data_IF_218672568834
#
_entry.id   IF_218672568834
#
_cell.length_a   1.000
_cell.length_b   1.000
_cell.length_c   1.000
_cell.angle_alpha   90.00
_cell.angle_beta   90.00
_cell.angle_gamma   90.00
#
_symmetry.space_group_name_H-M   'P 1'
#
loop_
_entity.id
_entity.type
_entity.pdbx_description
1 polymer ?
#
# COMPACT_ATOMS: atom_id res chain seq x y z
N UNK A 1 43.28 3.62 -4.24
CA UNK A 1 42.51 2.35 -3.72
C UNK A 1 42.02 3.13 -2.31
N UNK A 2 40.83 3.85 -2.09
CA UNK A 2 40.40 4.45 -0.59
C UNK A 2 40.92 3.82 0.96
N UNK A 3 40.88 4.29 1.55
CA UNK A 3 40.73 3.54 2.88
C UNK A 3 39.98 2.81 3.31
N UNK A 4 38.45 2.94 2.66
CA UNK A 4 37.18 1.92 2.52
C UNK A 4 37.69 0.92 1.17
N UNK A 5 37.34 -0.22 1.16
CA UNK A 5 36.61 -1.04 0.38
C UNK A 5 35.54 -0.88 -1.00
N UNK A 6 35.30 0.45 -1.22
CA UNK A 6 34.42 1.00 -1.71
C UNK A 6 35.40 1.61 -3.21
N UNK A 7 34.72 1.28 -4.73
CA UNK A 7 35.25 2.12 -5.31
C UNK A 7 34.85 3.82 -5.27
N UNK A 8 36.37 4.65 -6.36
CA UNK A 8 35.81 5.65 -5.98
C UNK A 8 34.99 6.41 -5.81
N UNK A 9 33.98 5.85 -7.48
CA UNK A 9 33.01 6.25 -7.87
C UNK A 9 31.93 5.94 -6.58
N UNK A 10 31.36 4.95 -5.76
CA UNK A 10 30.70 4.91 -4.36
C UNK A 10 30.88 5.64 -3.61
N UNK A 11 32.27 5.90 -2.96
CA UNK A 11 32.58 6.91 -2.30
C UNK A 11 32.11 8.20 -2.42
N UNK A 12 32.10 8.54 -3.00
CA UNK A 12 31.42 9.48 -4.23
C UNK A 12 30.05 9.75 -4.09
N UNK A 13 29.36 8.96 -4.15
CA UNK A 13 28.15 8.67 -4.38
C UNK A 13 27.52 8.87 -2.59
N UNK A 14 27.86 7.98 -2.09
CA UNK A 14 28.11 8.06 -0.09
C UNK A 14 28.34 9.44 0.60
N UNK A 15 29.40 9.76 0.08
CA UNK A 15 29.74 11.24 0.58
C UNK A 15 28.60 12.41 0.40
N UNK A 16 28.48 12.29 -1.42
CA UNK A 16 27.08 13.27 -1.54
C UNK A 16 25.72 13.26 -0.83
N UNK A 17 25.40 11.62 -0.49
CA UNK A 17 24.42 11.64 0.13
C UNK A 17 24.61 11.88 2.00
N UNK A 18 25.61 11.75 2.29
CA UNK A 18 25.78 11.92 3.99
C UNK A 18 25.72 13.51 3.66
N UNK A 19 25.89 14.38 3.12
CA UNK A 19 26.26 15.92 2.60
C UNK A 19 25.05 15.96 2.63
N UNK A 20 23.66 15.40 1.47
CA UNK A 20 22.81 15.98 1.73
C UNK A 20 21.54 15.56 2.69
N UNK A 21 22.34 14.73 3.49
CA UNK A 21 21.37 14.31 5.02
C UNK A 21 21.86 15.39 5.99
N UNK A 22 22.69 15.58 6.04
CA UNK A 22 23.80 17.03 6.70
C UNK A 22 22.81 18.15 6.70
N UNK A 23 22.81 18.32 5.33
CA UNK A 23 21.83 19.90 5.03
C UNK A 23 20.19 19.62 5.50
N UNK A 24 19.62 18.76 4.74
CA UNK A 24 18.49 18.76 5.52
C UNK A 24 18.64 18.58 6.87
N UNK A 25 18.76 18.08 7.40
CA UNK A 25 19.02 18.00 8.91
C UNK A 25 19.15 19.42 9.40
N UNK A 26 20.10 19.98 9.18
CA UNK A 26 20.92 21.35 9.64
C UNK A 26 19.31 22.18 9.46
N UNK A 27 18.60 22.11 8.05
CA UNK A 27 17.84 23.23 7.87
C UNK A 27 16.12 22.59 9.21
N UNK A 28 16.01 21.40 9.76
CA UNK A 28 14.79 20.88 10.09
C UNK A 28 14.92 21.33 11.74
N UNK A 29 16.09 21.04 12.13
CA UNK A 29 16.89 21.57 13.19
C UNK A 29 16.83 22.94 13.74
N UNK A 30 17.14 23.86 12.63
CA UNK A 30 17.00 25.14 12.43
C UNK A 30 15.35 25.80 12.83
N UNK A 31 14.76 25.53 11.92
CA UNK A 31 12.87 25.52 11.79
C UNK A 31 12.58 24.66 12.88
N UNK A 32 12.46 23.70 13.72
CA UNK A 32 12.27 23.46 14.93
C UNK A 32 12.46 23.70 16.26
N UNK A 33 13.75 24.35 16.57
CA UNK A 33 14.77 25.05 17.80
C UNK A 33 14.17 26.55 17.79
N UNK A 34 13.72 27.25 16.38
CA UNK A 34 13.40 28.22 16.26
C UNK A 34 11.97 29.02 16.74
N UNK A 35 12.36 29.04 18.43
CA UNK A 35 10.40 29.64 19.38
C UNK A 35 9.88 30.05 18.53
N UNK A 36 9.75 31.73 18.02
CA UNK A 36 9.07 32.28 17.04
C UNK A 36 8.09 31.71 15.71
N UNK A 37 8.71 30.60 15.45
CA UNK A 37 8.44 29.66 14.12
C UNK A 37 7.45 28.65 14.35
N UNK A 38 7.70 28.08 15.92
CA UNK A 38 7.25 26.91 16.44
C UNK A 38 5.89 27.39 16.80
N UNK A 39 6.21 28.66 17.14
CA UNK A 39 4.48 29.05 18.08
C UNK A 39 3.60 29.37 16.80
N UNK A 40 3.93 29.41 14.98
CA UNK A 40 2.86 30.15 14.17
C UNK A 40 2.12 28.60 13.54
N UNK A 41 2.81 27.74 13.66
CA UNK A 41 2.28 26.55 12.37
C UNK A 41 1.95 25.71 13.05
N UNK A 42 1.28 25.97 14.53
CA UNK A 42 0.72 25.22 15.27
C UNK A 42 1.82 23.88 15.98
N UNK A 43 2.67 23.86 16.08
CA UNK A 43 3.97 23.31 16.89
C UNK A 43 4.34 21.90 15.62
N UNK A 44 4.41 21.91 14.25
CA UNK A 44 5.11 21.23 13.95
C UNK A 44 5.52 21.77 12.47
N UNK A 45 6.73 21.23 11.52
CA UNK A 45 7.92 21.59 10.99
C UNK A 45 6.70 21.13 9.90
N UNK A 46 6.67 21.97 8.53
CA UNK A 46 6.03 21.93 7.48
C UNK A 46 7.08 21.11 6.68
N UNK A 47 6.97 20.05 5.97
CA UNK A 47 7.85 19.15 5.32
C UNK A 47 7.33 19.17 4.26
N UNK A 48 7.80 20.11 2.96
CA UNK A 48 7.67 19.72 0.93
C UNK A 48 7.72 18.33 0.76
N UNK A 49 8.84 18.03 1.24
CA UNK A 49 9.25 16.43 0.38
C UNK A 49 7.95 15.56 0.65
N UNK A 50 7.23 15.62 1.87
CA UNK A 50 5.82 14.58 2.56
C UNK A 50 5.11 15.19 2.04
N UNK A 51 4.79 16.30 1.89
CA UNK A 51 3.39 16.97 1.10
C UNK A 51 3.47 16.81 -0.06
N UNK A 52 4.95 16.65 -0.73
CA UNK A 52 4.86 16.19 -2.44
C UNK A 52 4.11 14.52 -2.58
N UNK A 53 4.84 13.93 -1.74
CA UNK A 53 4.71 12.33 -1.37
C UNK A 53 3.08 11.80 -1.13
N UNK A 54 2.06 12.59 -0.68
CA UNK A 54 0.96 12.68 -0.27
C UNK A 54 0.24 13.08 -1.59
N UNK A 55 0.98 14.27 -2.21
CA UNK A 55 -0.15 15.23 -3.61
C UNK A 55 0.14 14.00 -4.52
N UNK A 56 0.90 13.46 -4.46
CA UNK A 56 1.70 12.92 -6.14
C UNK A 56 0.60 11.08 -5.32
N UNK A 57 0.14 11.03 -4.40
CA UNK A 57 -0.76 9.84 -3.77
C UNK A 57 -2.29 10.01 -4.68
N UNK A 58 -2.57 11.34 -3.71
CA UNK A 58 -4.05 11.58 -3.86
C UNK A 58 -3.82 11.95 -5.33
N UNK A 59 -3.39 12.04 -6.67
CA UNK A 59 -3.38 12.61 -8.15
C UNK A 59 -2.66 11.05 -8.68
N UNK A 60 -2.65 10.36 -7.68
CA UNK A 60 -2.26 8.84 -8.52
C UNK A 60 -3.11 8.34 -10.07
N UNK A 61 -4.36 9.01 -10.18
CA UNK A 61 -4.93 8.54 -11.08
C UNK A 61 -4.87 9.04 -12.59
N UNK A 62 -4.17 10.66 -12.38
CA UNK A 62 -3.78 11.45 -13.39
C UNK A 62 -2.89 11.06 -13.94
N UNK A 63 -2.07 10.42 -13.33
CA UNK A 63 -0.70 9.72 -13.73
C UNK A 63 -0.35 8.61 -14.49
N UNK A 64 -1.83 7.73 -14.40
CA UNK A 64 -1.59 6.61 -14.17
C UNK A 64 -1.71 5.93 -15.79
N UNK A 65 -0.78 5.57 -16.22
CA UNK A 65 -0.17 4.73 -17.82
C UNK A 65 -1.04 3.37 -17.75
N UNK A 66 -1.72 3.24 -18.85
CA UNK A 66 -2.23 1.73 -19.07
C UNK A 66 -1.35 0.92 -19.59
N UNK A 67 -0.63 -0.17 -18.71
CA UNK A 67 0.15 -1.25 -19.02
C UNK A 67 -0.21 -2.73 -18.95
N UNK A 68 0.42 -3.50 -19.60
CA UNK A 68 -0.43 -4.92 -19.40
C UNK A 68 0.12 -5.51 -18.37
N UNK A 69 1.24 -5.07 -17.71
CA UNK A 69 1.24 -5.18 -16.22
C UNK A 69 0.79 -4.49 -15.16
N UNK A 70 0.10 -3.54 -15.31
CA UNK A 70 -1.21 -3.06 -15.26
C UNK A 70 -2.66 -3.85 -14.82
N UNK A 71 -3.07 -4.17 -16.17
CA UNK A 71 -4.37 -4.80 -16.34
C UNK A 71 -3.83 -6.05 -15.48
N UNK A 72 -3.29 -7.03 -15.72
CA UNK A 72 -2.63 -7.98 -15.09
C UNK A 72 -2.80 -8.55 -13.74
N UNK A 73 -2.39 -6.82 -13.11
CA UNK A 73 -2.59 -6.95 -11.72
C UNK A 73 -3.67 -6.45 -11.00
N UNK A 74 -5.04 -5.89 -12.32
CA UNK A 74 -6.26 -5.31 -12.30
C UNK A 74 -7.13 -6.80 -12.23
N UNK A 75 -6.59 -7.66 -12.71
CA UNK A 75 -7.48 -8.87 -13.12
C UNK A 75 -7.36 -9.95 -11.65
N UNK A 76 -6.23 -9.82 -11.46
CA UNK A 76 -5.97 -11.04 -10.21
C UNK A 76 -6.21 -9.95 -8.84
N UNK A 77 -6.46 -8.88 -8.84
CA UNK A 77 -6.86 -8.44 -7.44
C UNK A 77 -8.24 -7.92 -7.43
N UNK A 78 -8.93 -8.01 -8.63
CA UNK A 78 -10.56 -7.34 -8.25
C UNK A 78 -10.96 -8.77 -9.01
N UNK A 79 -10.79 -9.59 -10.19
CA UNK A 79 -11.84 -10.04 -11.27
C UNK A 79 -11.57 -11.33 -10.26
N UNK A 80 -10.29 -12.38 -10.00
CA UNK A 80 -10.11 -13.23 -9.40
C UNK A 80 -10.66 -13.42 -7.92
N UNK A 81 -10.86 -12.62 -7.11
CA UNK A 81 -11.64 -12.89 -5.80
C UNK A 81 -13.05 -12.63 -5.86
N UNK A 82 -13.96 -12.11 -7.17
CA UNK A 82 -15.23 -12.24 -7.12
C UNK A 82 -15.35 -13.36 -7.42
N UNK A 83 -14.67 -13.95 -8.66
CA UNK A 83 -14.93 -15.08 -9.18
C UNK A 83 -14.79 -16.17 -8.30
N UNK A 84 -13.84 -16.36 -7.53
CA UNK A 84 -13.41 -17.61 -6.67
C UNK A 84 -14.71 -17.51 -5.57
N UNK A 85 -14.89 -16.06 -4.94
CA UNK A 85 -16.24 -15.85 -3.96
C UNK A 85 -17.48 -16.81 -4.54
N UNK A 86 -17.36 -16.26 -5.78
CA UNK A 86 -18.99 -16.68 -6.10
C UNK A 86 -18.92 -18.27 -6.51
N UNK A 87 -17.76 -19.03 -6.88
CA UNK A 87 -17.60 -20.29 -6.84
C UNK A 87 -17.77 -21.10 -5.95
N UNK A 88 -16.76 -20.69 -4.73
CA UNK A 88 -16.86 -21.28 -3.13
C UNK A 88 -18.57 -21.33 -2.65
N UNK A 89 -19.61 -20.22 -2.81
CA UNK A 89 -20.78 -20.24 -2.18
C UNK A 89 -21.27 -21.34 -3.77
N UNK A 90 -21.45 -21.15 -4.59
CA UNK A 90 -22.27 -22.13 -5.41
C UNK A 90 -21.70 -23.73 -5.20
N UNK A 91 -20.36 -23.78 -5.17
CA UNK A 91 -20.17 -25.45 -4.57
C UNK A 91 -20.83 -25.63 -3.30
N UNK A 92 -20.78 -24.92 -2.27
CA UNK A 92 -21.14 -25.06 -0.75
C UNK A 92 -22.60 -25.12 -0.98
N UNK A 93 -23.76 -24.29 -1.93
CA UNK A 93 -24.73 -24.55 -1.80
C UNK A 93 -24.71 -25.73 -2.86
N UNK A 94 -24.80 -26.12 -3.94
CA UNK A 94 -24.50 -27.37 -4.34
C UNK A 94 -24.79 -28.66 -3.69
N UNK A 95 -23.25 -28.51 -2.79
CA UNK A 95 -22.82 -30.05 -1.71
C UNK A 95 -23.72 -29.78 -1.11
N UNK A 96 -24.66 -29.20 -0.70
CA UNK A 96 -25.81 -28.98 0.82
C UNK A 96 -26.96 -29.46 -0.08
N UNK A 97 -27.48 -29.02 -1.07
CA UNK A 97 -28.59 -29.78 -2.02
C UNK A 97 -28.87 -31.36 -2.34
N UNK A 98 -27.25 -31.38 -2.28
CA UNK A 98 -27.70 -32.99 -2.97
C UNK A 98 -26.71 -33.25 -1.66
N UNK A 99 -26.61 -32.97 -0.53
CA UNK A 99 -27.26 -33.81 0.63
C UNK A 99 -28.39 -34.19 0.89
N UNK A 100 -29.12 -33.00 1.07
CA UNK A 100 -30.62 -32.85 1.37
C UNK A 100 -31.28 -33.95 0.13
N UNK A 101 -30.76 -34.37 -0.71
CA UNK A 101 -31.48 -35.02 -1.66
C UNK A 101 -31.39 -36.78 -1.45
N UNK A 102 -30.21 -37.02 -0.95
CA UNK A 102 -29.47 -38.06 -0.94
C UNK A 102 -29.84 -38.43 0.76
N UNK A 103 -30.24 -37.74 1.65
CA UNK A 103 -30.38 -37.84 2.90
C UNK A 103 -29.56 -37.97 3.76
N UNK A 104 -28.43 -37.47 3.56
CA UNK A 104 -27.33 -37.79 4.10
C UNK A 104 -27.82 -36.42 5.42
N UNK A 105 -28.53 -35.25 5.05
CA UNK A 105 -28.69 -34.10 5.89
C UNK A 105 -30.52 -34.75 5.78
N UNK A 106 -31.02 -34.47 7.42
CA UNK A 106 -32.15 -34.70 7.45
C UNK A 106 -32.47 -32.95 7.47
N UNK A 107 -34.06 -33.26 6.18
CA UNK A 107 -34.73 -31.96 6.17
C UNK A 107 -34.84 -31.05 6.82
N UNK A 108 -35.44 -31.62 8.40
CA UNK A 108 -35.38 -30.28 9.44
C UNK A 108 -34.40 -29.35 10.16
N UNK A 109 -32.87 -30.15 9.77
CA UNK A 109 -31.88 -29.42 9.76
C UNK A 109 -31.24 -28.22 9.10
N UNK A 110 -31.74 -27.83 8.13
CA UNK A 110 -32.19 -27.12 7.22
C UNK A 110 -31.83 -25.75 8.05
N UNK A 111 -30.46 -25.07 7.42
CA UNK A 111 -30.46 -23.46 8.00
C UNK A 111 -30.86 -22.19 7.44
N UNK A 112 -31.69 -22.72 6.22
CA UNK A 112 -32.71 -21.61 6.16
C UNK A 112 -34.32 -22.43 5.80
N UNK A 113 -34.67 -22.13 6.86
CA UNK A 113 -36.25 -22.53 7.11
C UNK A 113 -36.94 -21.77 6.87
N UNK A 114 -37.40 -20.74 6.73
CA UNK A 114 -38.07 -19.61 6.45
C UNK A 114 -38.15 -18.58 5.48
N UNK A 115 -37.13 -18.67 4.36
CA UNK A 115 -37.24 -18.27 2.92
C UNK A 115 -37.29 -19.25 2.22
#
# INVERSE_FOLDING_TARGET
MSDYAFSEIECKIIKAQIERRAKYRQEYLKMRTDPCKHSQEAGHVFDPALQRFLSYKACQTEYFVPTPANAVRAIFTVVLPMLSYGYLIYTQRSKKENQIRTGELRYRDRMFKLV
#
